data_IF_836623297163
#
_entry.id   IF_836623297163
#
_cell.length_a   1.000
_cell.length_b   1.000
_cell.length_c   1.000
_cell.angle_alpha   90.00
_cell.angle_beta   90.00
_cell.angle_gamma   90.00
#
_symmetry.space_group_name_H-M   'P 1'
#
loop_
_entity.id
_entity.type
_entity.pdbx_description
1 polymer ?
#
# COMPACT_ATOMS: atom_id res chain seq x y z
N UNK A 1 2.10 1.49 -27.15
CA UNK A 1 0.92 0.09 -26.17
C UNK A 1 0.66 1.60 -24.96
N UNK A 2 -0.37 2.06 -24.29
CA UNK A 2 -0.65 2.29 -23.41
C UNK A 2 -1.13 1.91 -22.01
N UNK A 3 0.35 2.04 -21.01
CA UNK A 3 -0.10 0.71 -20.12
C UNK A 3 -0.81 1.45 -18.73
N UNK A 4 -1.52 2.67 -19.24
CA UNK A 4 -2.40 3.95 -18.31
C UNK A 4 -3.80 3.22 -17.84
N UNK A 5 -4.28 3.09 -16.87
CA UNK A 5 -5.78 2.55 -16.77
C UNK A 5 -6.39 3.92 -16.06
N UNK A 6 -7.03 4.63 -16.00
CA UNK A 6 -7.96 5.87 -15.26
C UNK A 6 -9.44 5.52 -15.33
N UNK A 7 -9.52 5.46 -13.90
CA UNK A 7 -11.30 5.16 -13.74
C UNK A 7 -11.49 6.30 -12.59
N UNK A 8 -13.13 6.59 -11.98
CA UNK A 8 -13.48 7.47 -11.08
C UNK A 8 -14.46 6.42 -10.51
N UNK A 9 -14.33 6.04 -9.15
CA UNK A 9 -15.14 5.34 -8.20
C UNK A 9 -15.11 5.27 -7.12
N UNK A 10 -16.76 5.50 -6.59
CA UNK A 10 -16.73 5.59 -4.69
C UNK A 10 -16.20 4.64 -3.93
N UNK A 11 -15.46 4.65 -3.28
CA UNK A 11 -14.44 3.84 -2.11
C UNK A 11 -14.33 4.29 -0.74
N UNK A 12 -14.59 3.91 -0.24
CA UNK A 12 -14.60 3.94 1.66
C UNK A 12 -13.43 3.99 2.01
N UNK A 13 -12.84 5.31 2.33
CA UNK A 13 -11.34 5.34 3.18
C UNK A 13 -10.60 4.74 3.65
N UNK A 14 -11.06 3.47 4.07
CA UNK A 14 -10.27 1.94 3.90
C UNK A 14 -9.60 1.45 2.60
N UNK A 15 -10.73 1.84 1.98
CA UNK A 15 -10.43 1.00 0.11
C UNK A 15 -8.93 1.61 -0.05
N UNK A 16 -8.93 3.01 0.51
CA UNK A 16 -8.19 3.86 -0.62
C UNK A 16 -6.61 3.09 0.18
N UNK A 17 -6.80 3.16 1.73
CA UNK A 17 -5.89 3.01 2.46
C UNK A 17 -5.34 1.48 1.61
N UNK A 18 -6.04 0.37 2.20
CA UNK A 18 -6.01 -0.69 1.45
C UNK A 18 -5.26 -0.74 0.53
N UNK A 19 -5.72 -0.25 -0.71
CA UNK A 19 -4.88 0.10 -1.81
C UNK A 19 -3.66 0.73 -2.29
N UNK A 20 -3.12 1.35 -1.05
CA UNK A 20 -1.84 2.32 -0.68
C UNK A 20 -0.92 1.39 0.02
N UNK A 21 -1.24 0.17 0.62
CA UNK A 21 -0.79 -0.68 1.51
C UNK A 21 -0.21 -1.77 0.49
N UNK A 22 -1.00 -1.91 -0.60
CA UNK A 22 -0.68 -2.87 -1.71
C UNK A 22 0.02 -2.20 -2.60
N UNK A 23 1.49 -2.28 -2.85
CA UNK A 23 2.25 -1.65 -3.86
C UNK A 23 2.12 -2.89 -5.25
N UNK A 24 1.78 -3.91 -5.42
CA UNK A 24 1.52 -5.45 -5.73
C UNK A 24 0.61 -5.32 -6.78
N UNK A 25 -0.36 -4.10 -6.61
CA UNK A 25 -1.35 -4.03 -7.50
C UNK A 25 -1.61 -3.77 -8.67
N UNK A 26 -0.34 -3.49 -9.30
CA UNK A 26 -0.50 -2.62 -10.49
C UNK A 26 -0.68 -3.21 -12.01
N UNK A 27 -1.41 -3.47 -12.35
CA UNK A 27 -1.73 -3.56 -14.28
C UNK A 27 -2.07 -5.05 -14.88
N UNK A 28 -1.56 -5.96 -13.73
CA UNK A 28 -2.52 -6.87 -14.59
C UNK A 28 -2.97 -8.16 -13.26
N UNK A 29 -3.68 -8.81 -13.63
CA UNK A 29 -4.39 -10.10 -12.54
C UNK A 29 -3.15 -10.66 -12.29
N UNK A 30 -2.16 -10.38 -11.55
CA UNK A 30 -1.34 -10.74 -10.68
C UNK A 30 -1.85 -11.83 -10.05
N UNK A 31 -1.05 -12.99 -9.92
CA UNK A 31 -1.27 -14.29 -8.25
C UNK A 31 -1.27 -13.20 -6.97
N UNK A 32 -0.39 -12.58 -7.50
CA UNK A 32 0.71 -11.86 -5.72
C UNK A 32 -0.48 -10.70 -5.61
N UNK A 33 -1.91 -10.94 -5.25
CA UNK A 33 -2.76 -10.11 -4.77
C UNK A 33 -2.41 -10.57 -2.91
N UNK A 34 -2.36 -9.20 -2.29
CA UNK A 34 -2.03 -9.33 -0.82
C UNK A 34 -3.40 -10.73 -0.18
N UNK A 35 -2.99 -11.44 0.67
CA UNK A 35 -4.29 -12.35 0.76
C UNK A 35 -4.27 -12.18 2.43
N UNK A 36 -3.49 -11.82 2.89
CA UNK A 36 -3.52 -11.55 4.67
C UNK A 36 -2.25 -10.17 5.18
N UNK A 37 -2.50 -9.42 6.54
CA UNK A 37 -2.37 -8.24 6.78
C UNK A 37 -2.10 -8.47 7.93
N UNK A 38 -1.02 -8.68 9.11
CA UNK A 38 -1.27 -8.91 10.12
C UNK A 38 0.41 -7.74 10.91
N UNK A 39 -0.32 -6.67 11.69
CA UNK A 39 0.19 -6.01 12.34
C UNK A 39 0.99 -6.62 13.85
N UNK A 40 2.30 -6.74 13.67
CA UNK A 40 3.44 -7.55 14.45
C UNK A 40 4.18 -6.51 15.30
N UNK A 41 4.40 -5.12 15.31
CA UNK A 41 4.98 -4.20 16.18
C UNK A 41 4.02 -2.88 15.32
N UNK A 42 4.03 -2.11 16.58
CA UNK A 42 3.05 -0.53 16.36
C UNK A 42 3.81 0.17 17.22
N UNK A 43 3.98 1.29 16.53
CA UNK A 43 4.88 2.55 16.88
C UNK A 43 4.45 3.08 18.36
N UNK A 44 5.78 3.35 19.42
CA UNK A 44 5.67 3.53 20.50
C UNK A 44 5.03 4.67 21.08
N UNK A 45 5.66 5.85 20.64
CA UNK A 45 5.94 7.37 20.62
C UNK A 45 5.70 7.75 19.52
N UNK A 46 5.67 9.29 19.48
CA UNK A 46 5.38 10.09 18.03
C UNK A 46 7.20 10.34 17.30
N UNK A 47 7.81 9.74 17.52
CA UNK A 47 9.53 9.73 16.91
C UNK A 47 9.58 8.76 15.90
N UNK A 48 8.81 7.46 16.83
CA UNK A 48 8.94 5.84 16.24
C UNK A 48 7.16 6.23 14.96
N UNK A 49 6.86 6.06 13.95
CA UNK A 49 6.02 6.17 13.31
C UNK A 49 5.79 4.62 12.56
N UNK A 50 6.54 3.76 12.73
CA UNK A 50 6.46 2.45 11.62
C UNK A 50 5.62 1.51 12.41
N UNK A 51 4.89 1.24 11.58
CA UNK A 51 3.99 -0.51 11.65
C UNK A 51 4.92 -1.64 11.16
N UNK A 52 5.37 -2.48 12.07
CA UNK A 52 5.84 -3.59 11.03
C UNK A 52 4.65 -4.52 11.13
N UNK A 53 4.79 -5.44 9.88
CA UNK A 53 3.64 -6.14 9.36
C UNK A 53 4.34 -7.19 8.23
N UNK A 54 3.78 -8.31 8.62
CA UNK A 54 4.08 -9.67 8.32
C UNK A 54 2.88 -9.08 7.08
N UNK A 55 3.32 -9.35 5.50
CA UNK A 55 2.87 -9.28 4.42
C UNK A 55 2.53 -10.60 4.02
N UNK A 56 1.31 -10.92 3.26
CA UNK A 56 1.29 -12.43 2.73
C UNK A 56 0.60 -12.14 1.14
N UNK A 57 1.40 -12.46 0.11
CA UNK A 57 1.10 -12.77 -0.79
C UNK A 57 0.67 -14.01 -1.47
N UNK A 58 -0.14 -14.23 -2.07
CA UNK A 58 -0.44 -15.50 -2.75
C UNK A 58 0.27 -15.79 -4.08
N UNK A 59 1.17 -17.00 -4.25
CA UNK A 59 1.57 -16.97 -5.63
C UNK A 59 0.83 -18.37 -6.38
N UNK A 60 0.49 -18.30 -7.74
CA UNK A 60 -0.07 -19.17 -8.49
C UNK A 60 -0.26 -20.44 -7.81
N UNK A 61 -1.32 -21.25 -7.30
CA UNK A 61 -1.51 -22.03 -6.33
C UNK A 61 -1.66 -21.49 -5.10
N UNK A 62 -1.36 -22.24 -3.72
CA UNK A 62 -1.60 -22.23 -2.26
C UNK A 62 -0.41 -21.78 -1.63
N UNK A 63 0.78 -21.68 -2.41
CA UNK A 63 1.97 -21.49 -1.73
C UNK A 63 1.99 -19.34 -1.48
N UNK A 64 1.89 -19.31 -0.15
CA UNK A 64 2.03 -18.02 0.58
C UNK A 64 4.10 -17.70 0.84
N UNK A 65 3.92 -17.04 0.49
CA UNK A 65 5.64 -16.27 0.53
C UNK A 65 5.20 -15.10 1.66
N UNK A 66 5.52 -15.58 2.98
CA UNK A 66 5.48 -14.43 3.94
C UNK A 66 6.99 -13.01 4.04
N UNK A 67 6.22 -11.86 3.27
CA UNK A 67 7.58 -10.79 4.01
C UNK A 67 7.39 -10.00 5.23
N UNK A 68 8.24 -9.57 5.86
CA UNK A 68 8.08 -8.67 6.40
C UNK A 68 8.69 -6.92 6.09
N UNK A 69 7.58 -6.25 6.14
CA UNK A 69 7.94 -4.90 5.92
C UNK A 69 7.44 -3.95 7.23
N UNK A 70 8.12 -2.72 7.41
CA UNK A 70 7.85 -1.39 7.90
C UNK A 70 7.46 -0.61 6.84
N UNK A 71 5.99 -0.17 7.55
CA UNK A 71 4.87 0.88 6.74
C UNK A 71 5.37 2.03 7.62
N UNK A 72 5.83 3.48 7.05
CA UNK A 72 5.92 4.81 7.85
C UNK A 72 5.34 5.79 7.11
N UNK A 73 4.98 7.02 7.35
CA UNK A 73 4.06 8.06 6.85
C UNK A 73 4.94 9.24 7.14
N UNK A 74 6.04 9.49 6.21
CA UNK A 74 6.91 10.48 6.66
C UNK A 74 6.38 11.74 6.28
N UNK A 75 5.36 11.99 5.40
CA UNK A 75 4.60 12.93 4.71
C UNK A 75 3.06 12.80 4.37
N UNK A 76 2.22 13.77 4.81
CA UNK A 76 0.97 13.50 4.74
C UNK A 76 0.26 12.55 3.18
N UNK A 77 1.17 12.36 2.38
CA UNK A 77 0.29 11.84 1.14
C UNK A 77 1.32 10.96 0.54
N UNK A 78 2.28 10.20 2.10
CA UNK A 78 3.04 9.43 1.09
C UNK A 78 3.30 8.31 2.19
N UNK A 79 2.89 7.10 1.64
CA UNK A 79 3.29 6.07 2.22
C UNK A 79 4.70 5.49 1.98
N UNK A 80 5.12 4.76 3.12
CA UNK A 80 6.95 3.94 2.57
C UNK A 80 6.76 2.59 3.12
N UNK A 81 6.79 1.72 2.20
CA UNK A 81 7.23 0.52 2.89
C UNK A 81 8.86 -0.13 2.68
N UNK A 82 9.51 -0.24 3.78
CA UNK A 82 10.76 -1.12 3.89
C UNK A 82 10.70 -2.30 4.16
N UNK A 83 10.73 -3.22 3.07
CA UNK A 83 10.98 -4.74 3.24
C UNK A 83 11.95 -5.26 4.25
N UNK A 84 11.51 -5.66 5.24
CA UNK A 84 13.04 -6.02 6.35
C UNK A 84 13.36 -7.48 6.23
N UNK A 85 12.30 -8.44 5.42
CA UNK A 85 12.83 -9.79 5.52
C UNK A 85 11.63 -10.11 4.80
N UNK A 86 12.33 -11.25 3.64
CA UNK A 86 11.44 -12.26 2.75
C UNK A 86 11.96 -11.76 1.19
N UNK A 87 11.52 -12.22 0.46
CA UNK A 87 11.11 -11.67 -1.02
C UNK A 87 11.59 -9.90 -1.07
N UNK A 88 12.59 -9.70 -1.99
CA UNK A 88 12.38 -7.70 -1.92
C UNK A 88 13.03 -7.23 -0.87
N UNK A 89 13.78 -7.78 0.24
CA UNK A 89 14.34 -7.52 1.76
C UNK A 89 15.71 -6.47 0.80
N UNK A 90 15.56 -5.24 1.67
CA UNK A 90 16.38 -4.11 1.08
C UNK A 90 15.64 -3.24 0.39
N UNK A 91 14.55 -3.41 -0.13
CA UNK A 91 13.73 -2.40 -1.07
C UNK A 91 12.86 -1.76 -0.61
N UNK A 92 12.51 -0.12 -1.09
CA UNK A 92 11.88 0.54 -0.52
C UNK A 92 10.55 0.76 -1.44
N UNK A 93 9.64 1.04 -0.84
CA UNK A 93 8.54 1.19 -2.18
C UNK A 93 7.76 2.58 -1.43
N UNK A 94 7.99 3.50 -2.09
CA UNK A 94 7.26 4.67 -2.27
C UNK A 94 5.67 4.86 -2.71
N UNK A 95 4.71 4.98 -2.03
CA UNK A 95 3.61 5.63 -2.89
C UNK A 95 2.57 6.56 -2.86
N UNK A 96 2.80 7.76 -3.75
CA UNK A 96 2.40 8.65 -3.48
C UNK A 96 1.15 9.11 -4.03
N UNK A 97 0.81 10.18 -3.14
CA UNK A 97 -0.91 10.56 -3.37
C UNK A 97 -1.06 11.84 -4.44
N UNK A 98 -1.73 12.05 -5.17
CA UNK A 98 -2.35 13.13 -6.04
C UNK A 98 -3.30 13.46 -5.84
N UNK A 99 -3.61 14.96 -5.16
CA UNK A 99 -5.40 14.91 -4.98
C UNK A 99 -5.47 15.43 -6.27
N UNK A 100 -6.84 15.09 -6.60
CA UNK A 100 -7.85 15.03 -7.81
C UNK A 100 -8.27 16.48 -7.25
N UNK A 101 -8.60 17.15 -6.19
CA UNK A 101 -9.56 18.34 -5.76
C UNK A 101 -8.09 19.20 -4.89
N UNK A 102 -8.90 20.33 -4.94
CA UNK A 102 -8.36 21.10 -3.66
C UNK A 102 -8.73 21.06 -2.20
N UNK A 103 -7.99 20.92 -1.78
CA UNK A 103 -7.98 21.13 -0.04
C UNK A 103 -9.32 21.37 0.45
N UNK A 104 -9.84 20.90 1.67
CA UNK A 104 -11.09 21.43 2.30
C UNK A 104 -12.70 21.10 1.37
N UNK A 105 -12.46 20.44 0.10
CA UNK A 105 -13.80 20.22 -0.81
C UNK A 105 -14.66 18.68 -0.44
N UNK A 106 -15.32 18.50 0.24
CA UNK A 106 -16.21 17.45 0.87
C UNK A 106 -16.36 15.89 0.01
N UNK A 107 -16.24 16.27 -1.68
CA UNK A 107 -16.38 15.42 -2.29
C UNK A 107 -15.25 15.48 -3.39
N UNK A 108 -14.95 14.51 -4.11
CA UNK A 108 -13.71 14.22 -5.50
C UNK A 108 -15.21 15.60 -6.68
N UNK A 109 -14.40 16.68 -6.92
CA UNK A 109 -14.88 16.70 -8.44
C UNK A 109 -14.09 16.16 -9.65
N UNK A 110 -14.93 15.97 -10.36
CA UNK A 110 -14.25 15.27 -11.19
C UNK A 110 -13.59 16.10 -12.53
N UNK A 111 -12.27 15.95 -12.91
CA UNK A 111 -11.71 16.82 -13.86
C UNK A 111 -12.29 16.72 -15.34
#
# INVERSE_FOLDING_TARGET
MDSVFTAVGRCEPEDVVANRLDPWHGSWFHPYSFVDLRVVDTPRDELDDGFAVEVSFRVAGRLVVPVRAVFTAPEPRTVVMHITEGEGASSVVETHATPLTPGGTPVPVPR
#
